data_IF_255130081582
#
_entry.id   IF_255130081582
#
_cell.length_a   1.000
_cell.length_b   1.000
_cell.length_c   1.000
_cell.angle_alpha   90.00
_cell.angle_beta   90.00
_cell.angle_gamma   90.00
#
_symmetry.space_group_name_H-M   'P 1'
#
loop_
_entity.id
_entity.type
_entity.pdbx_description
1 polymer ?
#
# COMPACT_ATOMS: atom_id res chain seq x y z
N UNK A 1 3.46 -18.18 8.11
CA UNK A 1 2.30 -17.69 8.12
C UNK A 1 2.04 -17.66 9.69
N UNK A 2 2.82 -18.90 10.07
CA UNK A 2 2.17 -19.36 11.81
C UNK A 2 3.16 -18.72 12.73
N UNK A 3 4.88 -18.66 12.35
CA UNK A 3 5.31 -18.10 13.20
C UNK A 3 5.78 -16.77 13.73
N UNK A 4 4.24 -15.76 13.09
CA UNK A 4 4.35 -14.74 14.02
C UNK A 4 3.15 -14.99 15.69
N UNK A 5 2.24 -15.92 15.24
CA UNK A 5 1.42 -16.75 15.64
C UNK A 5 1.62 -17.40 17.00
N UNK A 6 3.28 -18.43 16.66
CA UNK A 6 3.63 -18.43 18.07
C UNK A 6 4.52 -17.84 18.62
N UNK A 7 5.03 -16.82 18.18
CA UNK A 7 6.12 -15.91 18.85
C UNK A 7 5.58 -14.96 20.03
N UNK A 8 3.73 -14.40 19.24
CA UNK A 8 2.87 -14.07 20.00
C UNK A 8 1.96 -14.60 20.94
N UNK A 9 2.01 -16.27 21.30
CA UNK A 9 1.57 -16.95 21.77
C UNK A 9 -0.32 -17.00 21.47
N UNK A 10 -0.48 -17.03 20.34
CA UNK A 10 -1.99 -17.21 19.77
C UNK A 10 -2.42 -18.11 19.19
N UNK A 11 -3.27 -18.56 19.76
CA UNK A 11 -4.22 -20.41 19.64
C UNK A 11 -4.70 -19.81 18.49
N UNK A 12 -5.13 -21.61 17.79
CA UNK A 12 -5.92 -21.77 16.65
C UNK A 12 -5.25 -20.65 14.97
N UNK A 13 -3.98 -21.52 15.48
CA UNK A 13 -3.04 -20.82 13.85
C UNK A 13 -3.66 -21.19 12.67
N UNK A 14 -4.31 -22.52 12.29
CA UNK A 14 -5.30 -22.40 11.15
C UNK A 14 -6.14 -22.05 10.94
N UNK A 15 -7.23 -22.07 11.59
CA UNK A 15 -8.22 -20.74 11.35
C UNK A 15 -7.97 -19.13 10.73
N UNK A 16 -7.10 -19.16 11.93
CA UNK A 16 -6.38 -17.44 12.03
C UNK A 16 -5.45 -17.57 10.34
N UNK A 17 -5.46 -18.16 9.89
CA UNK A 17 -4.69 -18.65 8.45
C UNK A 17 -5.23 -18.66 7.77
N UNK A 18 -6.26 -19.21 7.65
CA UNK A 18 -7.40 -19.38 6.62
C UNK A 18 -8.37 -18.25 6.42
N UNK A 19 -8.58 -17.36 7.52
CA UNK A 19 -9.19 -16.48 7.61
C UNK A 19 -8.43 -14.91 6.98
N UNK A 20 -7.36 -14.98 7.26
CA UNK A 20 -6.62 -14.12 6.75
C UNK A 20 -6.08 -14.17 4.95
N UNK A 21 -6.23 -15.56 4.20
CA UNK A 21 -5.67 -15.40 3.35
C UNK A 21 -6.92 -15.13 2.24
N UNK A 22 -8.26 -15.79 2.73
CA UNK A 22 -9.48 -15.25 2.41
C UNK A 22 -9.34 -13.70 2.18
N UNK A 23 -8.93 -13.11 3.38
CA UNK A 23 -9.47 -11.42 3.13
C UNK A 23 -8.49 -10.77 2.14
N UNK A 24 -7.75 -11.56 1.90
CA UNK A 24 -6.29 -11.45 0.92
C UNK A 24 -6.99 -11.50 -0.51
N UNK A 25 -7.57 -12.03 -0.74
CA UNK A 25 -8.16 -12.97 -1.86
C UNK A 25 -7.34 -14.16 -2.24
N UNK A 26 -6.37 -14.80 -1.29
CA UNK A 26 -5.93 -16.29 -1.81
C UNK A 26 -6.53 -17.59 -1.38
N UNK A 27 -6.55 -18.47 -1.60
CA UNK A 27 -7.17 -20.08 -1.34
C UNK A 27 -6.54 -20.47 -0.03
N UNK A 28 -6.90 -21.37 0.62
CA UNK A 28 -6.14 -22.42 1.60
C UNK A 28 -5.24 -22.62 1.27
N UNK A 29 -5.01 -23.00 0.35
CA UNK A 29 -3.70 -24.22 -0.52
C UNK A 29 -2.56 -23.02 -0.56
N UNK A 30 -2.92 -21.58 -0.70
CA UNK A 30 -1.73 -20.89 -0.27
C UNK A 30 -0.59 -21.25 0.28
N UNK A 31 -0.88 -21.85 1.64
CA UNK A 31 -0.62 -21.87 3.33
C UNK A 31 0.38 -22.80 2.92
N UNK A 32 0.20 -23.31 1.78
CA UNK A 32 1.31 -24.44 1.73
C UNK A 32 2.55 -24.14 0.45
N UNK A 33 2.24 -23.05 0.03
CA UNK A 33 3.12 -22.91 -1.42
C UNK A 33 4.25 -22.31 -0.84
N UNK A 34 5.28 -22.49 -1.62
CA UNK A 34 6.08 -22.09 -1.10
C UNK A 34 6.66 -20.70 -2.03
N UNK A 35 7.85 -19.43 -1.78
CA UNK A 35 7.86 -18.31 -2.61
C UNK A 35 8.11 -18.11 -3.76
N UNK A 36 8.61 -18.94 -4.28
CA UNK A 36 9.22 -19.58 -5.98
C UNK A 36 7.75 -19.49 -6.65
N UNK A 37 7.10 -20.53 -6.14
CA UNK A 37 5.50 -20.73 -6.81
C UNK A 37 4.71 -19.38 -6.19
N UNK A 38 4.92 -18.37 -6.30
CA UNK A 38 3.92 -17.23 -6.25
C UNK A 38 4.52 -15.90 -7.44
N UNK A 39 3.46 -15.63 -7.70
CA UNK A 39 3.17 -14.13 -8.61
C UNK A 39 4.17 -13.28 -7.79
N UNK A 40 4.46 -12.10 -8.12
CA UNK A 40 4.60 -10.86 -7.53
C UNK A 40 3.86 -10.32 -6.52
N UNK A 41 2.03 -10.20 -7.17
CA UNK A 41 1.22 -9.76 -6.54
C UNK A 41 0.43 -10.92 -5.30
N UNK A 42 0.57 -12.29 -5.80
CA UNK A 42 0.76 -13.03 -4.51
C UNK A 42 1.27 -13.01 -3.58
N UNK A 43 2.87 -12.69 -3.93
CA UNK A 43 3.46 -12.30 -2.54
C UNK A 43 3.67 -11.77 -1.63
N UNK A 44 3.06 -10.28 -2.19
CA UNK A 44 2.39 -8.93 -1.99
C UNK A 44 1.16 -9.38 -1.34
N UNK A 45 0.36 -10.42 -1.69
CA UNK A 45 -1.26 -10.39 -1.13
C UNK A 45 -0.73 -11.02 0.70
N UNK A 46 0.05 -11.96 0.50
CA UNK A 46 0.84 -12.86 1.25
C UNK A 46 1.44 -12.12 2.18
N UNK A 47 2.43 -11.35 1.96
CA UNK A 47 2.82 -10.16 3.18
C UNK A 47 2.07 -9.54 3.67
N UNK A 48 1.22 -9.15 2.93
CA UNK A 48 -0.20 -8.16 4.07
C UNK A 48 -0.69 -9.04 4.42
N UNK A 49 -1.23 -10.33 4.46
CA UNK A 49 -1.38 -11.35 5.45
C UNK A 49 -0.71 -11.61 6.54
N UNK A 50 0.33 -11.80 6.39
CA UNK A 50 1.08 -11.81 7.60
C UNK A 50 1.18 -11.02 8.49
N UNK A 51 1.16 -10.08 7.83
CA UNK A 51 0.96 -8.10 9.09
C UNK A 51 -0.21 -8.64 9.22
N UNK A 52 -1.92 -8.44 9.01
CA UNK A 52 -2.93 -8.45 9.20
C UNK A 52 -2.89 -9.76 10.29
N UNK A 53 -2.41 -10.90 10.35
CA UNK A 53 -2.80 -11.63 10.71
C UNK A 53 -2.90 -11.74 12.58
N UNK A 54 -1.64 -10.85 13.32
CA UNK A 54 -1.48 -10.46 14.55
C UNK A 54 -2.89 -9.53 14.61
N UNK A 55 -4.06 -9.50 13.81
CA UNK A 55 -4.59 -8.35 14.16
C UNK A 55 -4.31 -6.68 14.92
N UNK A 56 -3.58 -6.64 13.74
CA UNK A 56 -2.91 -4.84 14.31
C UNK A 56 -4.18 -3.80 14.32
N UNK A 57 -4.07 -3.04 15.33
CA UNK A 57 -4.88 -1.57 15.17
C UNK A 57 -4.47 -0.87 14.16
N UNK A 58 -3.08 -0.87 14.02
CA UNK A 58 -1.73 0.40 13.14
C UNK A 58 -1.12 -0.87 11.60
N UNK A 59 -1.53 -0.27 10.92
CA UNK A 59 -0.69 -0.97 9.84
C UNK A 59 0.41 0.09 8.92
N UNK A 60 1.96 -0.54 9.53
CA UNK A 60 3.40 0.50 8.72
C UNK A 60 3.23 0.16 6.77
N UNK A 61 3.12 0.81 6.06
CA UNK A 61 3.10 -0.24 4.82
C UNK A 61 3.88 1.37 4.29
N UNK A 62 5.60 0.61 3.90
CA UNK A 62 6.36 1.29 3.00
C UNK A 62 6.69 0.63 1.85
N UNK A 63 6.44 1.66 0.80
CA UNK A 63 6.45 1.32 -0.30
C UNK A 63 5.71 -0.16 -1.02
N UNK A 64 4.33 -0.45 -0.03
CA UNK A 64 3.84 -1.48 -0.63
C UNK A 64 3.40 -1.93 -1.99
N UNK A 65 3.94 -1.33 -3.29
CA UNK A 65 3.26 -1.19 -4.54
C UNK A 65 4.50 -1.27 -5.69
N UNK A 66 5.70 -0.77 -5.23
CA UNK A 66 7.08 -0.14 -6.01
C UNK A 66 7.87 -1.32 -7.19
N UNK A 67 7.33 -2.48 -6.72
CA UNK A 67 7.89 -3.53 -7.07
C UNK A 67 7.29 -4.46 -7.98
N UNK A 68 5.81 -3.68 -8.45
CA UNK A 68 4.79 -4.25 -8.90
C UNK A 68 4.42 -3.68 -10.31
N UNK A 69 3.72 -4.54 -11.26
CA UNK A 69 3.36 -3.79 -12.39
C UNK A 69 2.11 -2.71 -11.72
N UNK A 70 1.97 -1.83 -13.10
CA UNK A 70 0.54 -0.82 -12.85
C UNK A 70 -0.66 -1.61 -12.42
N UNK A 71 -1.01 -2.85 -13.34
CA UNK A 71 -2.42 -3.74 -12.87
C UNK A 71 -2.53 -4.13 -11.81
N UNK A 72 -1.16 -4.92 -11.26
CA UNK A 72 -1.15 -5.52 -9.87
C UNK A 72 -0.98 -4.62 -8.91
N UNK A 73 -0.80 -3.39 -9.04
CA UNK A 73 -0.91 -2.45 -7.82
C UNK A 73 -1.65 -1.70 -7.46
N UNK A 74 -2.58 -1.95 -8.35
CA UNK A 74 -3.58 -1.32 -8.67
C UNK A 74 -4.90 -1.84 -7.64
N UNK A 75 -4.67 -3.50 -7.93
CA UNK A 75 -5.37 -4.72 -7.66
C UNK A 75 -5.38 -4.35 -5.95
N UNK A 76 -3.61 -4.13 -5.44
CA UNK A 76 -3.23 -4.49 -3.86
C UNK A 76 -3.61 -2.83 -3.46
N UNK A 77 -3.70 -2.06 -3.87
CA UNK A 77 -4.07 -1.19 -3.41
C UNK A 77 -5.54 -0.54 -3.13
N UNK A 78 -6.35 -1.15 -4.47
CA UNK A 78 -8.25 -1.50 -3.41
C UNK A 78 -8.03 -2.52 -2.39
N UNK A 79 -7.34 -3.65 -2.58
CA UNK A 79 -7.35 -4.65 -1.54
C UNK A 79 -7.28 -4.21 -0.05
N UNK A 80 -6.18 -3.27 -0.12
CA UNK A 80 -5.33 -2.06 1.19
C UNK A 80 -6.50 -1.95 1.56
N UNK A 81 -7.61 -0.51 0.71
CA UNK A 81 -8.50 0.30 1.16
C UNK A 81 -9.84 -0.34 1.48
N UNK A 82 -10.29 -1.59 1.42
CA UNK A 82 -11.12 -2.75 1.56
C UNK A 82 -10.82 -3.09 2.90
N UNK A 83 -9.78 -3.77 3.43
CA UNK A 83 -9.14 -3.97 4.40
C UNK A 83 -9.23 -2.88 5.34
N UNK A 84 -8.48 -1.78 5.30
CA UNK A 84 -8.43 -0.65 6.40
C UNK A 84 -10.20 -0.35 6.37
N UNK A 85 -11.26 0.03 5.99
CA UNK A 85 -12.43 -0.29 6.19
C UNK A 85 -12.65 -1.08 6.57
N UNK A 86 -12.81 -2.19 6.20
CA UNK A 86 -14.21 -3.73 6.77
C UNK A 86 -13.34 -3.87 8.51
N UNK A 87 -11.71 -3.67 8.63
CA UNK A 87 -11.01 -3.70 9.90
C UNK A 87 -11.12 -2.39 11.08
N UNK A 88 -11.27 -1.06 10.53
CA UNK A 88 -11.29 0.29 11.01
C UNK A 88 -9.52 0.18 11.44
N UNK A 89 -8.58 0.11 9.88
CA UNK A 89 -7.29 -0.12 10.79
C UNK A 89 -6.71 1.55 10.25
N UNK A 90 -5.73 1.84 10.99
CA UNK A 90 -4.86 3.41 10.87
C UNK A 90 -3.86 2.69 9.86
N UNK A 91 -3.68 3.35 9.05
CA UNK A 91 -2.67 3.18 8.11
C UNK A 91 -1.74 4.22 7.78
N UNK A 92 -0.49 4.17 7.90
CA UNK A 92 1.02 5.11 7.90
C UNK A 92 1.16 4.30 6.23
N UNK A 93 1.46 5.16 5.56
CA UNK A 93 2.10 4.46 4.28
C UNK A 93 3.29 5.47 4.01
N UNK A 94 4.38 5.25 3.86
CA UNK A 94 5.43 5.33 2.92
C UNK A 94 5.31 5.59 1.61
N UNK A 95 5.63 6.64 0.62
CA UNK A 95 5.52 6.34 -0.68
C UNK A 95 6.14 7.61 -1.46
N UNK A 96 6.95 7.23 -2.62
CA UNK A 96 7.27 8.20 -3.24
C UNK A 96 5.79 8.73 -4.74
N UNK A 97 4.99 8.04 -4.82
CA UNK A 97 4.10 7.75 -5.66
C UNK A 97 2.34 9.06 -4.93
N UNK A 98 2.82 10.11 -5.69
CA UNK A 98 1.72 11.00 -4.97
C UNK A 98 0.34 10.37 -5.51
N UNK A 99 0.09 9.40 -6.39
CA UNK A 99 -1.33 9.02 -6.73
C UNK A 99 -1.79 7.82 -5.71
N UNK A 100 -0.95 7.13 -5.51
CA UNK A 100 -0.90 6.42 -4.64
C UNK A 100 -1.12 6.83 -3.20
N UNK A 101 -0.63 8.06 -2.80
CA UNK A 101 -0.72 8.61 -1.67
C UNK A 101 -2.41 9.10 -1.32
N UNK A 102 -2.41 9.70 -3.04
CA UNK A 102 -3.64 10.09 -3.05
C UNK A 102 -5.11 9.40 -3.08
N UNK A 103 -4.45 8.01 -3.17
CA UNK A 103 -5.84 7.18 -3.45
C UNK A 103 -5.82 5.92 -2.20
N UNK A 104 -4.79 6.07 -1.00
CA UNK A 104 -4.70 5.44 -0.16
C UNK A 104 -4.96 6.26 1.48
N UNK A 105 -4.78 7.84 1.25
CA UNK A 105 -4.70 8.51 2.14
C UNK A 105 -5.73 9.85 2.75
N UNK A 106 -5.86 10.42 3.84
CA UNK A 106 -6.95 11.71 3.86
C UNK A 106 -5.72 12.49 4.14
N UNK A 107 -4.51 12.37 5.27
CA UNK A 107 -3.92 14.09 5.07
C UNK A 107 -2.41 13.18 4.59
N UNK A 108 -1.24 14.04 4.37
CA UNK A 108 -0.07 13.68 3.96
C UNK A 108 1.18 14.70 5.09
N UNK A 109 2.14 13.87 5.19
CA UNK A 109 3.57 14.68 5.64
C UNK A 109 4.25 14.68 4.25
N UNK A 110 4.94 15.44 3.85
CA UNK A 110 6.33 15.71 2.91
C UNK A 110 7.32 15.50 3.71
N UNK A 111 8.29 14.92 3.12
CA UNK A 111 9.76 14.74 3.86
C UNK A 111 10.81 14.74 3.37
N UNK A 112 11.76 16.38 3.76
CA UNK A 112 12.66 16.28 3.01
C UNK A 112 14.04 16.46 3.66
N UNK A 113 15.32 15.57 3.50
CA UNK A 113 16.87 15.20 4.04
C UNK A 113 16.03 15.21 5.36
N UNK A 114 15.08 13.76 5.83
CA UNK A 114 15.14 13.32 7.13
C UNK A 114 13.85 14.47 8.11
N UNK A 115 13.85 15.06 7.53
CA UNK A 115 12.75 16.16 8.03
C UNK A 115 11.42 16.55 7.59
N UNK A 116 10.45 16.57 8.29
CA UNK A 116 8.92 17.11 7.47
C UNK A 116 9.05 18.54 7.15
N UNK A 117 8.59 18.86 6.12
CA UNK A 117 8.74 19.83 5.50
C UNK A 117 7.14 20.87 5.41
N UNK A 118 6.47 19.92 5.07
CA UNK A 118 4.97 20.46 4.72
C UNK A 118 3.88 19.01 5.62
N UNK A 119 2.53 19.26 5.88
CA UNK A 119 1.78 18.48 6.45
C UNK A 119 0.08 18.98 6.22
N UNK A 120 -0.20 18.55 4.80
CA UNK A 120 -1.40 19.04 4.36
C UNK A 120 -2.77 18.04 4.15
N UNK A 121 -3.72 18.22 3.53
CA UNK A 121 -4.79 16.85 3.02
C UNK A 121 -4.79 16.71 1.72
N UNK A 122 -4.93 15.33 1.23
CA UNK A 122 -4.75 14.80 0.14
C UNK A 122 -5.89 16.35 -0.88
N UNK A 123 -7.42 17.06 -0.55
CA UNK A 123 -7.54 18.03 -1.02
C UNK A 123 -6.62 18.64 -1.69
N UNK A 124 -6.29 19.02 -0.53
CA UNK A 124 -4.95 20.61 -0.95
C UNK A 124 -4.24 20.08 -1.36
N UNK A 125 -3.49 19.18 -1.63
CA UNK A 125 -2.13 18.51 -3.18
C UNK A 125 -3.32 18.81 -3.89
N UNK A 126 -4.14 18.28 -4.14
CA UNK A 126 -5.18 17.56 -5.23
C UNK A 126 -5.33 19.17 -6.09
N UNK A 127 -5.43 20.32 -4.97
CA UNK A 127 -5.89 21.73 -5.94
C UNK A 127 -4.55 21.97 -5.96
N UNK A 128 -3.58 21.77 -5.67
CA UNK A 128 -2.08 22.74 -5.37
C UNK A 128 -1.71 23.83 -4.83
N UNK A 129 -2.90 23.24 -3.62
CA UNK A 129 -2.48 24.60 -2.57
C UNK A 129 -0.97 24.12 -1.22
N UNK A 130 -0.08 23.83 -1.88
CA UNK A 130 1.19 23.84 -1.59
C UNK A 130 2.16 24.98 -1.03
N UNK A 131 2.46 25.53 -0.06
CA UNK A 131 3.25 26.36 0.87
C UNK A 131 4.70 26.18 0.96
N UNK A 132 5.11 25.34 0.84
CA UNK A 132 6.46 24.76 0.54
C UNK A 132 6.94 24.46 -1.14
N UNK A 133 7.97 25.13 -1.53
CA UNK A 133 8.34 25.32 -2.39
C UNK A 133 9.24 23.71 -3.15
N UNK A 134 9.47 23.00 -2.25
CA UNK A 134 9.96 21.85 -2.90
C UNK A 134 8.41 21.29 -2.88
N UNK A 135 7.42 20.74 -2.08
CA UNK A 135 6.28 20.41 -2.09
C UNK A 135 5.51 21.10 -3.58
N UNK A 136 5.45 21.98 -3.79
CA UNK A 136 5.37 22.19 -5.76
C UNK A 136 6.68 22.06 -6.38
N UNK A 137 7.57 21.87 -6.16
CA UNK A 137 8.23 20.65 -6.91
C UNK A 137 8.10 19.41 -7.74
N UNK A 138 7.96 18.67 -6.44
CA UNK A 138 6.96 17.31 -6.50
C UNK A 138 6.41 17.22 -6.94
N UNK A 139 5.13 17.73 -6.50
CA UNK A 139 3.75 17.75 -7.28
C UNK A 139 4.14 18.36 -9.01
N UNK A 140 4.92 19.27 -9.32
CA UNK A 140 4.67 19.82 -10.37
C UNK A 140 5.82 17.88 -11.16
N UNK A 141 6.65 17.74 -10.59
CA UNK A 141 7.45 16.68 -11.28
C UNK A 141 6.28 15.24 -11.54
N UNK A 142 5.57 14.64 -10.63
CA UNK A 142 4.53 13.97 -10.49
C UNK A 142 3.80 14.47 -11.37
N UNK A 143 3.32 15.39 -12.19
CA UNK A 143 2.27 15.66 -12.96
C UNK A 143 2.78 15.78 -14.45
N UNK A 144 3.91 15.89 -14.27
CA UNK A 144 4.65 16.29 -15.50
C UNK A 144 4.99 14.74 -16.15
N UNK A 145 5.33 13.45 -15.78
CA UNK A 145 5.19 11.87 -16.02
C UNK A 145 4.36 11.37 -16.46
N UNK A 146 2.98 12.57 -16.08
CA UNK A 146 1.85 11.29 -16.44
C UNK A 146 0.93 12.18 -17.32
N UNK A 147 1.68 13.58 -17.90
CA UNK A 147 1.47 13.86 -19.47
C UNK A 147 2.33 13.60 -20.17
N UNK A 148 3.65 12.75 -19.57
CA UNK A 148 4.45 12.04 -20.74
C UNK A 148 3.60 10.81 -21.15
N UNK A 149 3.27 10.26 -20.19
CA UNK A 149 2.93 8.92 -20.50
C UNK A 149 1.29 8.74 -21.25
N UNK A 150 0.87 10.05 -21.05
CA UNK A 150 -0.43 10.56 -22.19
C UNK A 150 -0.23 10.45 -23.31
N UNK A 151 0.96 11.57 -23.81
CA UNK A 151 1.28 11.41 -25.08
C UNK A 151 1.96 10.33 -25.53
N UNK A 152 2.87 9.24 -25.13
CA UNK A 152 3.04 8.46 -25.40
C UNK A 152 2.21 7.28 -26.12
N UNK A 153 1.28 7.14 -25.44
CA UNK A 153 -0.26 6.39 -26.09
C UNK A 153 -1.00 6.70 -27.25
N UNK A 154 -0.68 7.97 -27.93
CA UNK A 154 -1.36 8.83 -28.45
C UNK A 154 -0.74 9.05 -29.90
N UNK A 155 0.24 7.62 -30.55
CA UNK A 155 1.01 7.81 -31.73
C UNK A 155 0.88 6.65 -31.88
N UNK A 156 -0.46 6.41 -32.49
CA UNK A 156 -0.44 5.81 -33.67
C UNK A 156 -2.23 5.56 -34.48
#
# INVERSE_FOLDING_TARGET
MAEPLAIHGMDDADGRIATVLGQVGLGPSFRYRYPHQLSGGQRQRLAIARALILEPRVLLLDEPTSALDVSVQAEILNLLVDIRRARRLTCILVSHDLAVVAHMCDRLAVMNHGRIVEEMSVDDLAAGRTREAYTAELLGASQGYDRRLARNLNVD
#
